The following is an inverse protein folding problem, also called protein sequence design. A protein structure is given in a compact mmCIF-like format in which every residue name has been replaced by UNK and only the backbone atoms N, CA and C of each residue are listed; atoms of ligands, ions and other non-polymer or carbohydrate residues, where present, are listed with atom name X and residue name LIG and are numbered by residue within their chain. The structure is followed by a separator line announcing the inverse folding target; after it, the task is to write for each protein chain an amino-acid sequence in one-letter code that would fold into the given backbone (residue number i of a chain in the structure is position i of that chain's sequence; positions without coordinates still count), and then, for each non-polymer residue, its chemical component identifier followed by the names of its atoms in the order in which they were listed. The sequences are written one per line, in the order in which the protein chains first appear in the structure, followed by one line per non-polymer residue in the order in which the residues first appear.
data_IF_160117610593
#
_entry.id   IF_160117610593
#
_cell.length_a   1.000
_cell.length_b   1.000
_cell.length_c   1.000
_cell.angle_alpha   90.00
_cell.angle_beta   90.00
_cell.angle_gamma   90.00
#
_symmetry.space_group_name_H-M   'P 1'
#
loop_
_entity.id
_entity.type
_entity.pdbx_description
1 polymer ?
#
# COMPACT_ATOMS: atom_id res chain seq x y z
N UNK A 1 8.88 23.52 -5.53
CA UNK A 1 7.86 23.06 -4.58
C UNK A 1 7.44 21.51 -5.26
N UNK A 2 6.58 21.78 -6.81
CA UNK A 2 5.60 21.28 -7.68
C UNK A 2 6.82 19.75 -7.52
N UNK A 3 7.85 19.86 -8.00
CA UNK A 3 9.31 18.94 -8.62
C UNK A 3 8.80 17.86 -7.45
N UNK A 4 9.25 18.58 -5.74
CA UNK A 4 9.40 17.72 -5.14
C UNK A 4 8.36 16.64 -4.71
N UNK A 5 7.21 17.52 -4.51
CA UNK A 5 5.97 16.41 -4.38
C UNK A 5 5.89 15.35 -5.68
N UNK A 6 6.39 16.00 -6.75
CA UNK A 6 6.14 15.02 -8.45
C UNK A 6 7.24 13.92 -7.43
N UNK A 7 8.28 13.90 -7.28
CA UNK A 7 9.43 12.83 -6.68
C UNK A 7 9.47 12.30 -5.93
N UNK A 8 8.25 12.99 -4.43
CA UNK A 8 7.84 11.73 -3.88
C UNK A 8 6.73 11.24 -4.50
N UNK A 9 5.73 11.53 -4.86
CA UNK A 9 4.55 10.24 -5.37
C UNK A 9 5.38 9.44 -6.70
N UNK A 10 6.46 9.59 -7.26
CA UNK A 10 7.32 8.58 -8.30
C UNK A 10 7.99 7.74 -7.10
N UNK A 11 8.39 8.12 -5.96
CA UNK A 11 9.20 7.33 -5.19
C UNK A 11 7.85 6.24 -4.63
N UNK A 12 7.16 6.95 -3.95
CA UNK A 12 5.73 5.90 -3.78
C UNK A 12 5.06 4.68 -5.02
N UNK A 13 5.07 5.54 -5.66
CA UNK A 13 5.13 4.32 -6.80
C UNK A 13 5.72 3.21 -7.06
N UNK A 14 7.21 3.43 -6.99
CA UNK A 14 7.99 2.78 -7.53
C UNK A 14 8.49 1.48 -5.76
N UNK A 15 7.56 2.24 -4.62
CA UNK A 15 7.94 1.53 -3.33
C UNK A 15 6.50 0.19 -3.22
N UNK A 16 5.32 0.78 -4.31
CA UNK A 16 4.33 -0.46 -4.22
C UNK A 16 4.85 -1.97 -4.36
N UNK A 17 5.32 -2.47 -5.33
CA UNK A 17 6.37 -4.01 -5.74
C UNK A 17 6.57 -4.15 -5.17
N UNK A 18 7.34 -3.52 -4.00
CA UNK A 18 8.06 -3.73 -2.82
C UNK A 18 6.81 -4.11 -1.37
N UNK A 19 6.09 -3.39 -1.10
CA UNK A 19 4.79 -3.59 -0.51
C UNK A 19 4.07 -4.70 -0.74
N UNK A 20 3.84 -4.98 -1.94
CA UNK A 20 3.59 -6.33 -2.42
C UNK A 20 3.88 -7.51 -2.01
N UNK A 21 5.42 -7.51 -1.26
CA UNK A 21 6.23 -8.58 -1.48
C UNK A 21 5.64 -9.41 0.28
N UNK A 22 4.77 -8.21 0.53
CA UNK A 22 4.30 -8.15 2.25
C UNK A 22 2.83 -8.41 2.78
N UNK A 23 2.37 -9.64 1.99
CA UNK A 23 1.01 -9.72 1.82
C UNK A 23 0.19 -9.18 3.20
N UNK A 24 0.40 -9.23 4.10
CA UNK A 24 0.12 -8.17 5.15
C UNK A 24 0.09 -7.11 5.40
N UNK A 25 0.35 -6.19 4.26
CA UNK A 25 0.03 -4.97 4.06
C UNK A 25 -0.87 -4.78 3.10
N UNK A 26 -1.69 -4.28 3.32
CA UNK A 26 -3.06 -3.61 2.45
C UNK A 26 -2.82 -1.91 1.70
N UNK A 27 -2.48 -1.53 0.95
CA UNK A 27 -2.73 -0.42 0.56
C UNK A 27 -4.18 0.07 0.30
N UNK A 28 -4.46 1.57 1.54
CA UNK A 28 -5.80 2.26 1.60
C UNK A 28 -5.92 3.65 1.48
N UNK A 29 -7.07 4.38 1.76
CA UNK A 29 -7.12 5.39 1.66
C UNK A 29 -7.06 6.22 0.35
N UNK A 30 -7.09 7.66 0.52
CA UNK A 30 -7.24 8.42 -1.07
C UNK A 30 -6.13 8.38 -2.19
N UNK A 31 -4.99 7.89 -1.20
CA UNK A 31 -3.56 7.43 -2.05
C UNK A 31 -4.26 6.25 -3.02
N UNK A 32 -4.53 4.87 -2.62
CA UNK A 32 -4.63 4.05 -3.35
C UNK A 32 -6.21 4.29 -4.88
N UNK A 33 -7.47 5.29 -3.34
CA UNK A 33 -8.19 5.74 -5.09
C UNK A 33 -7.36 6.51 -5.97
N UNK A 34 -6.61 7.07 -5.77
CA UNK A 34 -6.01 8.20 -6.71
C UNK A 34 -5.50 7.42 -7.83
N UNK A 35 -4.40 6.32 -7.20
CA UNK A 35 -3.48 5.52 -8.30
C UNK A 35 -4.66 4.63 -8.83
N UNK A 36 -5.26 4.05 -8.67
CA UNK A 36 -5.90 2.88 -8.90
C UNK A 36 -6.94 2.94 -9.58
N UNK A 37 -8.12 3.86 -8.96
CA UNK A 37 -9.02 3.88 -9.60
C UNK A 37 -10.23 5.24 -9.93
N UNK A 38 -9.16 5.92 -9.82
CA UNK A 38 -9.22 7.55 -10.69
C UNK A 38 -8.17 7.59 -11.53
N UNK A 39 -8.61 8.40 -12.35
CA UNK A 39 -7.49 8.88 -13.39
C UNK A 39 -6.64 10.29 -13.03
N UNK A 40 -6.01 9.71 -11.70
CA UNK A 40 -4.72 10.57 -11.25
C UNK A 40 -5.21 12.53 -11.10
N UNK A 41 -6.36 12.59 -10.57
CA UNK A 41 -6.57 14.07 -10.14
C UNK A 41 -6.11 14.69 -9.59
N UNK A 42 -5.28 14.39 -8.79
CA UNK A 42 -3.88 14.95 -7.68
C UNK A 42 -2.76 14.06 -7.68
N UNK A 43 -2.13 15.08 -6.90
CA UNK A 43 -0.83 14.36 -6.53
C UNK A 43 -0.99 13.35 -5.22
N UNK A 44 -0.37 12.14 -5.01
CA UNK A 44 -0.78 11.60 -3.71
C UNK A 44 0.31 11.51 -2.88
N UNK A 45 1.17 12.04 -1.71
CA UNK A 45 2.41 12.01 -1.73
C UNK A 45 2.73 11.35 -0.15
N UNK A 46 1.55 10.87 0.65
CA UNK A 46 1.37 9.92 1.75
C UNK A 46 0.83 8.62 1.27
N UNK A 47 1.25 7.63 2.24
CA UNK A 47 1.02 6.04 2.02
C UNK A 47 0.20 5.77 2.92
N UNK A 48 -0.79 5.11 3.28
CA UNK A 48 -1.60 4.68 4.04
C UNK A 48 -1.48 3.02 3.86
N UNK A 49 -1.13 2.44 4.97
CA UNK A 49 -1.06 0.92 4.65
C UNK A 49 -2.30 0.42 6.13
N UNK A 50 -2.60 -0.54 6.05
CA UNK A 50 -3.32 -1.14 6.98
C UNK A 50 -2.32 -2.54 7.15
N UNK A 51 -2.13 -3.09 8.38
CA UNK A 51 -1.59 -4.49 8.97
C UNK A 51 -2.94 -5.40 8.66
N UNK A 52 -2.74 -6.03 7.98
CA UNK A 52 -4.11 -7.27 7.96
C UNK A 52 -3.32 -8.27 7.96
N UNK A 53 -4.64 -9.13 9.36
CA UNK A 53 -3.99 -10.31 10.19
C UNK A 53 -4.28 -11.20 8.41
N UNK A 54 -3.76 -11.87 8.21
CA UNK A 54 -4.07 -13.45 7.57
C UNK A 54 -4.58 -14.33 7.72
N UNK A 55 -5.76 -14.08 8.23
CA UNK A 55 -6.88 -14.78 8.80
C UNK A 55 -7.92 -16.10 7.73
N UNK A 56 -7.49 -14.41 6.80
CA UNK A 56 -9.44 -15.08 5.42
C UNK A 56 -8.23 -15.44 4.43
N UNK A 57 -7.60 -16.09 4.66
CA UNK A 57 -6.42 -17.04 2.64
C UNK A 57 -5.65 -17.85 3.24
N UNK A 58 -5.13 -18.08 4.33
CA UNK A 58 -4.47 -19.42 4.59
C UNK A 58 -4.54 -20.32 5.60
N UNK A 59 -4.87 -21.64 4.79
CA UNK A 59 -4.94 -22.74 5.66
C UNK A 59 -4.26 -22.57 7.10
N UNK A 60 -4.73 -22.24 8.56
CA UNK A 60 -4.24 -21.80 9.57
C UNK A 60 -3.55 -23.75 9.67
N UNK A 61 -1.83 -23.53 9.88
CA UNK A 61 -1.63 -24.47 10.39
C UNK A 61 -1.65 -24.30 11.93
N UNK A 62 -1.96 -25.43 12.38
CA UNK A 62 -2.49 -25.68 14.02
C UNK A 62 -1.02 -25.22 14.56
N UNK A 63 -1.43 -24.17 15.68
CA UNK A 63 -0.08 -23.77 16.13
C UNK A 63 1.18 -22.83 16.14
N UNK A 64 0.53 -21.86 14.98
CA UNK A 64 1.94 -20.99 15.15
C UNK A 64 1.18 -19.60 14.70
N UNK A 65 0.82 -18.97 16.15
CA UNK A 65 0.59 -17.46 15.81
C UNK A 65 1.70 -16.63 15.44
N UNK A 66 1.80 -16.03 14.43
CA UNK A 66 2.63 -14.54 14.72
C UNK A 66 2.86 -14.01 15.66
N UNK A 67 3.69 -13.52 16.21
CA UNK A 67 4.38 -12.50 17.08
C UNK A 67 3.50 -11.04 16.99
#
# INVERSE_FOLDING_TARGET
MYEQYLNQSRLLLQLLPLIKKYPHFALKGGTAINFFIRDFPRLSVDIDLSYINAICGMPRKKGKECP
#
